data_IF_215556337378
#
_entry.id   IF_215556337378
#
_cell.length_a   1.000
_cell.length_b   1.000
_cell.length_c   1.000
_cell.angle_alpha   90.00
_cell.angle_beta   90.00
_cell.angle_gamma   90.00
#
_symmetry.space_group_name_H-M   'P 1'
#
loop_
_entity.id
_entity.type
_entity.pdbx_description
1 polymer ?
#
# COMPACT_ATOMS: atom_id res chain seq x y z
N UNK A 1 37.23 31.21 9.58
CA UNK A 1 37.26 30.68 8.51
C UNK A 1 36.94 28.89 8.98
N UNK A 2 36.34 28.83 7.50
CA UNK A 2 35.52 27.48 7.79
C UNK A 2 36.51 26.19 7.48
N UNK A 3 36.19 25.24 8.34
CA UNK A 3 37.13 23.90 8.62
C UNK A 3 37.00 23.36 7.04
N UNK A 4 37.93 23.07 6.51
CA UNK A 4 38.69 22.51 4.52
C UNK A 4 38.22 21.30 5.11
N UNK A 5 37.88 20.66 5.71
CA UNK A 5 37.73 19.24 6.05
C UNK A 5 36.18 18.86 6.75
N UNK A 6 35.41 20.31 6.60
CA UNK A 6 34.07 19.60 7.16
C UNK A 6 33.28 19.96 5.74
N UNK A 7 33.92 20.97 4.94
CA UNK A 7 33.17 21.12 3.41
C UNK A 7 33.41 19.52 2.83
N UNK A 8 34.39 18.75 2.85
CA UNK A 8 34.99 17.53 2.30
C UNK A 8 33.69 16.58 2.45
N UNK A 9 33.98 16.69 3.85
CA UNK A 9 32.80 15.13 4.81
C UNK A 9 31.17 15.67 4.00
N UNK A 10 30.83 16.85 4.06
CA UNK A 10 29.43 17.20 3.38
C UNK A 10 29.26 17.12 1.51
N UNK A 11 30.17 17.43 0.93
CA UNK A 11 30.67 16.80 -0.19
C UNK A 11 30.33 15.65 -0.51
N UNK A 12 31.15 14.75 -0.21
CA UNK A 12 31.26 13.51 -0.27
C UNK A 12 29.66 12.60 0.53
N UNK A 13 29.47 13.05 1.21
CA UNK A 13 27.94 12.74 2.03
C UNK A 13 26.76 13.42 1.42
N UNK A 14 27.00 14.05 0.14
CA UNK A 14 25.91 14.53 -0.97
C UNK A 14 25.79 13.68 -1.84
N UNK A 15 27.37 13.42 -2.12
CA UNK A 15 27.44 12.27 -3.49
C UNK A 15 26.92 11.18 -3.59
N UNK A 16 27.11 10.23 -2.29
CA UNK A 16 26.92 9.54 -1.65
C UNK A 16 25.41 9.30 -1.68
N UNK A 17 24.68 10.21 -1.05
CA UNK A 17 23.27 10.07 -1.50
C UNK A 17 22.85 10.48 -2.49
N UNK A 18 23.28 11.24 -3.58
CA UNK A 18 22.66 11.66 -4.97
C UNK A 18 22.30 10.22 -5.91
N UNK A 19 23.19 8.99 -5.80
CA UNK A 19 23.01 7.52 -6.69
C UNK A 19 22.42 6.30 -6.14
N UNK A 20 21.90 7.43 -4.63
CA UNK A 20 20.91 5.80 -4.24
C UNK A 20 19.39 5.95 -5.15
N UNK A 21 18.83 5.11 -5.33
CA UNK A 21 17.44 4.80 -5.98
C UNK A 21 16.75 5.70 -4.81
N UNK A 22 16.40 6.80 -5.19
CA UNK A 22 15.41 7.82 -4.28
C UNK A 22 14.44 7.50 -4.54
N UNK A 23 13.06 6.99 -4.03
CA UNK A 23 11.85 7.19 -3.92
C UNK A 23 10.84 8.19 -3.78
N UNK A 24 12.09 8.96 -3.55
CA UNK A 24 11.85 10.73 -3.12
C UNK A 24 12.10 11.25 -4.18
N UNK A 25 12.19 11.32 -5.04
CA UNK A 25 12.20 12.21 -6.15
C UNK A 25 11.38 13.29 -6.09
N UNK A 26 10.10 13.59 -5.65
CA UNK A 26 9.36 14.85 -6.09
C UNK A 26 8.11 14.97 -5.27
N UNK A 27 8.19 13.83 -4.38
CA UNK A 27 6.91 13.47 -3.17
C UNK A 27 6.88 13.52 -2.03
N UNK A 28 6.04 13.50 -0.95
CA UNK A 28 6.05 13.15 0.19
C UNK A 28 5.75 11.42 0.27
N UNK A 29 6.90 10.91 0.87
CA UNK A 29 6.65 9.75 0.86
C UNK A 29 5.81 8.53 1.75
N UNK A 30 5.28 9.16 2.05
CA UNK A 30 3.78 8.50 3.24
C UNK A 30 2.53 8.78 2.20
N UNK A 31 2.45 9.68 1.24
CA UNK A 31 1.60 9.88 0.32
C UNK A 31 1.88 8.60 -0.81
N UNK A 32 2.65 8.99 -1.41
CA UNK A 32 3.30 7.92 -2.28
C UNK A 32 2.92 6.05 -1.81
N UNK A 33 3.42 5.86 -0.79
CA UNK A 33 3.34 4.60 0.00
C UNK A 33 1.42 4.06 0.09
N UNK A 34 0.78 5.27 0.37
CA UNK A 34 -0.96 5.79 0.98
C UNK A 34 -1.65 5.13 -0.23
N UNK A 35 -1.08 6.01 -1.75
CA UNK A 35 -1.33 5.32 -3.07
C UNK A 35 -1.21 4.27 -3.40
N UNK A 36 0.02 4.10 -3.63
CA UNK A 36 0.87 2.11 -3.49
C UNK A 36 -0.54 1.10 -2.90
N UNK A 37 -1.17 1.39 -1.52
CA UNK A 37 -2.25 0.69 -0.73
C UNK A 37 -2.77 0.94 -1.83
N UNK A 38 -3.75 1.91 -1.89
CA UNK A 38 -4.94 2.54 -2.22
C UNK A 38 -5.25 1.81 -4.01
N UNK A 39 -4.00 1.94 -4.59
CA UNK A 39 -4.03 1.20 -5.92
C UNK A 39 -3.74 -0.66 -5.45
N UNK A 40 -3.04 -0.79 -4.64
CA UNK A 40 -3.65 -2.48 -4.25
C UNK A 40 -4.93 -3.07 -3.71
N UNK A 41 -5.62 -2.13 -3.12
CA UNK A 41 -7.00 -2.36 -2.73
C UNK A 41 -7.73 -2.53 -4.07
N UNK A 42 -7.83 -1.48 -4.53
CA UNK A 42 -8.67 -1.29 -6.05
C UNK A 42 -8.52 -2.38 -6.82
N UNK A 43 -7.23 -3.37 -6.96
CA UNK A 43 -6.84 -4.52 -7.09
C UNK A 43 -7.38 -5.22 -7.12
N UNK A 44 -7.28 -5.78 -5.43
CA UNK A 44 -8.21 -6.74 -4.98
C UNK A 44 -9.61 -6.47 -4.74
N UNK A 45 -10.05 -5.42 -4.77
CA UNK A 45 -11.85 -5.44 -5.21
C UNK A 45 -11.86 -5.60 -6.27
N UNK A 46 -10.89 -5.98 -7.44
CA UNK A 46 -11.20 -6.15 -8.62
C UNK A 46 -11.40 -7.92 -8.78
N UNK A 47 -10.49 -8.32 -8.24
CA UNK A 47 -10.37 -9.88 -8.25
C UNK A 47 -11.49 -10.39 -7.88
N UNK A 48 -12.09 -9.69 -6.75
CA UNK A 48 -13.26 -10.01 -5.45
C UNK A 48 -14.70 -10.06 -6.28
N UNK A 49 -14.30 -9.05 -7.28
CA UNK A 49 -15.50 -9.24 -8.23
C UNK A 49 -15.02 -10.46 -9.49
N UNK A 50 -14.23 -10.52 -10.20
CA UNK A 50 -14.28 -11.22 -11.26
C UNK A 50 -14.29 -13.10 -10.11
N UNK A 51 -13.54 -13.13 -9.45
CA UNK A 51 -14.28 -14.51 -8.42
C UNK A 51 -15.61 -14.52 -8.45
N UNK A 52 -16.54 -13.41 -8.01
CA UNK A 52 -17.50 -13.61 -8.15
C UNK A 52 -18.20 -14.17 -9.15
N UNK A 53 -18.06 -13.48 -10.29
CA UNK A 53 -18.16 -14.11 -11.49
C UNK A 53 -18.05 -15.40 -12.06
N UNK A 54 -17.03 -16.00 -11.77
CA UNK A 54 -16.17 -17.10 -12.10
C UNK A 54 -17.28 -17.93 -11.49
N UNK A 55 -17.41 -17.76 -10.01
CA UNK A 55 -18.41 -18.93 -9.58
C UNK A 55 -20.22 -18.85 -9.74
N UNK A 56 -20.54 -17.56 -10.36
CA UNK A 56 -21.72 -17.83 -10.95
C UNK A 56 -21.90 -17.94 -12.22
N UNK A 57 -20.84 -18.42 -13.07
CA UNK A 57 -20.52 -18.81 -14.51
C UNK A 57 -20.13 -20.53 -14.92
N UNK A 58 -19.32 -21.09 -13.53
CA UNK A 58 -19.06 -22.12 -13.54
C UNK A 58 -19.94 -22.80 -12.72
N UNK A 59 -21.21 -23.07 -13.17
CA UNK A 59 -22.27 -23.93 -13.13
C UNK A 59 -21.98 -25.02 -13.83
N UNK A 60 -20.84 -26.30 -12.87
CA UNK A 60 -20.27 -27.62 -13.52
C UNK A 60 -21.85 -28.23 -14.32
N UNK A 61 -21.90 -27.97 -15.30
CA UNK A 61 -22.85 -28.81 -16.06
C UNK A 61 -23.16 -30.15 -15.35
N UNK A 62 -24.51 -30.88 -16.16
CA UNK A 62 -24.45 -32.25 -15.03
C UNK A 62 -23.69 -33.17 -16.05
N UNK A 63 -22.87 -33.67 -15.05
CA UNK A 63 -21.84 -34.50 -15.10
C UNK A 63 -23.03 -35.88 -14.82
N UNK A 64 -22.52 -37.25 -15.76
CA UNK A 64 -23.22 -38.15 -15.93
C UNK A 64 -22.93 -38.91 -14.86
N UNK A 65 -22.30 -39.03 -13.77
CA UNK A 65 -21.47 -40.04 -12.63
C UNK A 65 -21.97 -38.99 -11.50
N UNK A 66 -23.39 -39.19 -10.74
CA UNK A 66 -23.50 -38.88 -9.56
C UNK A 66 -24.07 -37.45 -9.35
N UNK A 67 -25.23 -37.35 -9.32
CA UNK A 67 -25.78 -36.29 -9.08
C UNK A 67 -25.37 -35.87 -7.61
N UNK A 68 -25.30 -36.57 -6.66
CA UNK A 68 -24.93 -36.41 -4.96
C UNK A 68 -23.61 -35.84 -5.46
N UNK A 69 -22.59 -36.46 -5.98
CA UNK A 69 -21.07 -35.84 -6.14
C UNK A 69 -21.24 -34.72 -6.78
N UNK A 70 -21.35 -34.31 -7.71
CA UNK A 70 -21.73 -33.28 -8.49
C UNK A 70 -22.43 -32.04 -7.55
N UNK A 71 -22.92 -32.39 -6.28
CA UNK A 71 -23.64 -31.23 -5.61
C UNK A 71 -23.20 -30.74 -4.63
N UNK A 72 -22.11 -31.79 -4.39
CA UNK A 72 -21.04 -31.78 -2.95
C UNK A 72 -20.43 -30.70 -3.62
N UNK A 73 -19.45 -31.21 -4.77
CA UNK A 73 -18.15 -30.39 -5.68
C UNK A 73 -18.85 -28.81 -5.73
N UNK A 74 -19.96 -28.54 -6.00
CA UNK A 74 -21.05 -27.43 -6.73
C UNK A 74 -20.66 -26.93 -5.11
N UNK A 75 -21.35 -27.11 -4.47
CA UNK A 75 -21.27 -26.65 -2.99
C UNK A 75 -20.10 -25.90 -2.28
N UNK A 76 -18.77 -26.94 -1.96
CA UNK A 76 -17.64 -27.37 -1.87
C UNK A 76 -16.96 -26.08 -2.80
N UNK A 77 -17.13 -25.29 -4.11
CA UNK A 77 -16.65 -24.61 -4.42
C UNK A 77 -17.20 -23.46 -4.80
N UNK A 78 -18.87 -23.34 -4.36
CA UNK A 78 -19.19 -22.27 -4.12
C UNK A 78 -19.10 -21.50 -2.82
N UNK A 79 -18.61 -22.53 -1.88
CA UNK A 79 -18.54 -21.49 -0.57
C UNK A 79 -16.72 -21.57 -0.38
N UNK A 80 -16.04 -22.47 -1.21
CA UNK A 80 -14.77 -21.64 -1.49
C UNK A 80 -14.62 -20.38 -2.23
N UNK A 81 -15.21 -20.15 -3.46
CA UNK A 81 -15.43 -18.75 -3.87
C UNK A 81 -15.73 -17.80 -3.10
N UNK A 82 -16.51 -17.96 -1.93
CA UNK A 82 -17.19 -16.84 -1.53
C UNK A 82 -15.82 -16.45 -0.50
N UNK A 83 -14.99 -17.62 0.23
CA UNK A 83 -14.53 -17.38 0.90
C UNK A 83 -12.88 -16.59 0.79
N UNK A 84 -12.58 -16.78 -0.14
CA UNK A 84 -11.74 -16.07 -1.51
C UNK A 84 -11.95 -15.02 -1.83
N UNK A 85 -13.35 -15.11 -2.13
CA UNK A 85 -13.52 -13.09 -2.50
C UNK A 85 -13.54 -12.47 -1.13
N UNK A 86 -14.18 -13.17 -0.24
CA UNK A 86 -14.46 -12.88 1.55
C UNK A 86 -13.11 -11.74 1.82
N UNK A 87 -11.94 -12.86 1.67
CA UNK A 87 -11.04 -13.08 2.13
C UNK A 87 -9.89 -11.74 0.97
N UNK A 88 -10.38 -11.16 -0.14
CA UNK A 88 -9.84 -10.15 -0.99
C UNK A 88 -10.23 -8.52 -0.46
N UNK A 89 -11.84 -8.83 0.03
CA UNK A 89 -12.43 -7.65 0.54
C UNK A 89 -11.71 -7.02 2.03
N UNK A 90 -11.48 -7.98 2.84
CA UNK A 90 -11.22 -8.01 3.86
C UNK A 90 -9.90 -7.45 3.74
N UNK A 91 -8.59 -7.91 2.86
CA UNK A 91 -7.18 -7.87 2.48
C UNK A 91 -7.87 -5.77 1.90
N UNK A 92 -8.36 -5.63 0.93
CA UNK A 92 -8.75 -4.52 0.22
C UNK A 92 -9.10 -3.39 1.41
N UNK A 93 -9.44 -3.63 2.57
CA UNK A 93 -10.74 -2.84 3.54
C UNK A 93 -9.22 -2.25 4.38
N UNK A 94 -8.63 -3.89 5.10
CA UNK A 94 -7.39 -3.40 5.50
C UNK A 94 -6.24 -2.86 4.64
N UNK A 95 -5.91 -2.90 3.53
CA UNK A 95 -5.03 -2.12 2.38
C UNK A 95 -5.29 -0.32 2.54
N UNK A 96 -6.67 0.01 2.89
CA UNK A 96 -7.00 1.06 2.71
C UNK A 96 -6.85 1.50 4.00
N UNK A 97 -7.31 1.08 5.10
CA UNK A 97 -7.34 1.29 6.47
C UNK A 97 -5.26 1.99 6.76
N UNK A 98 -4.26 1.34 6.45
CA UNK A 98 -3.13 1.32 6.42
C UNK A 98 -2.90 2.45 5.74
N UNK A 99 -3.29 2.88 4.07
CA UNK A 99 -2.77 4.05 3.55
C UNK A 99 -3.67 5.48 4.25
N UNK A 100 -4.80 5.37 4.54
CA UNK A 100 -5.19 6.66 6.05
C UNK A 100 -4.27 6.45 6.72
N UNK A 101 -3.61 5.15 7.72
CA UNK A 101 -2.81 5.49 8.66
C UNK A 101 -1.55 6.23 8.11
N UNK A 102 -0.81 6.14 7.10
CA UNK A 102 0.28 6.42 6.54
C UNK A 102 0.24 8.37 5.90
N UNK A 103 -0.54 8.65 5.71
CA UNK A 103 -1.54 10.02 5.02
C UNK A 103 -1.31 10.75 6.48
N UNK A 104 -2.41 9.82 7.37
CA UNK A 104 -2.01 10.47 9.20
C UNK A 104 -0.81 10.67 9.69
N UNK A 105 0.07 9.71 9.62
CA UNK A 105 2.08 9.94 10.16
C UNK A 105 2.18 11.12 9.27
N UNK A 106 2.28 10.88 8.27
CA UNK A 106 3.09 12.25 6.78
C UNK A 106 2.14 13.63 7.61
N UNK A 107 1.41 13.59 8.03
CA UNK A 107 0.77 14.82 8.55
C UNK A 107 1.36 15.07 10.17
N UNK A 108 1.34 14.20 10.59
CA UNK A 108 2.31 14.20 12.09
C UNK A 108 3.58 14.86 11.52
N UNK A 109 4.70 14.21 11.03
CA UNK A 109 6.06 14.47 10.58
C UNK A 109 5.65 15.71 10.18
N UNK A 110 5.07 16.37 9.07
CA UNK A 110 5.38 17.49 8.59
C UNK A 110 4.90 19.00 9.47
N UNK A 111 3.89 18.30 10.77
CA UNK A 111 3.42 19.27 11.49
C UNK A 111 4.80 19.45 12.46
N UNK A 112 5.61 18.67 12.88
CA UNK A 112 6.58 18.54 13.50
C UNK A 112 7.87 19.02 13.08
N UNK A 113 7.82 18.55 12.35
CA UNK A 113 9.53 19.69 10.96
C UNK A 113 8.88 21.19 10.85
N UNK A 114 7.44 21.44 10.67
CA UNK A 114 7.43 22.99 10.76
C UNK A 114 7.61 23.66 11.84
N UNK A 115 7.45 22.88 12.98
CA UNK A 115 7.50 23.18 14.10
C UNK A 115 8.81 23.53 15.08
N UNK A 116 9.70 22.80 14.31
CA UNK A 116 11.38 22.83 14.46
C UNK A 116 11.73 23.79 13.46
N UNK A 117 11.24 24.00 12.78
CA UNK A 117 11.53 25.32 11.91
C UNK A 117 11.31 26.50 12.14
N UNK A 118 10.72 26.29 12.82
CA UNK A 118 10.00 27.71 13.32
C UNK A 118 11.17 27.91 14.57
N UNK A 119 11.12 27.47 15.36
CA UNK A 119 12.15 27.18 16.79
C UNK A 119 13.46 27.43 16.18
N UNK A 120 13.95 26.78 15.21
CA UNK A 120 15.36 27.06 15.00
C UNK A 120 15.45 28.63 14.63
N UNK A 121 14.60 28.97 13.29
CA UNK A 121 14.70 30.07 13.05
C UNK A 121 14.20 31.30 14.22
N UNK A 122 13.57 31.33 14.99
CA UNK A 122 13.74 31.70 16.47
C UNK A 122 15.23 32.01 17.20
N UNK A 123 15.97 30.88 16.80
CA UNK A 123 16.44 30.92 18.02
C UNK A 123 18.60 31.45 16.94
N UNK A 124 18.77 31.14 15.98
CA UNK A 124 19.25 31.56 14.61
C UNK A 124 19.07 33.07 14.23
N UNK A 125 17.78 33.56 14.37
CA UNK A 125 17.30 34.35 13.72
C UNK A 125 17.78 35.81 14.28
N UNK A 126 18.05 35.64 15.75
CA UNK A 126 18.53 37.06 16.91
C UNK A 126 20.29 37.14 16.57
#
# INVERSE_FOLDING_TARGET
>A
MADPELARIIDEAQAAIKDRPNMVSDGNPQEELARAFERHASRLMQAARDVREVGIQNFLGPTDEGEAASYNIRLGAVEHDQSIRTTFIDQATQAKSLAASFRSIGREILRTEGRSEEEINRVIGQ
#
